data_IF_340119396159
#
_entry.id   IF_340119396159
#
_cell.length_a   1.000
_cell.length_b   1.000
_cell.length_c   1.000
_cell.angle_alpha   90.00
_cell.angle_beta   90.00
_cell.angle_gamma   90.00
#
_symmetry.space_group_name_H-M   'P 1'
#
loop_
_entity.id
_entity.type
_entity.pdbx_description
1 polymer ?
#
# COMPACT_ATOMS: atom_id res chain seq x y z
N UNK A 1 -19.20 6.14 -32.79
CA UNK A 1 -20.22 5.34 -32.06
C UNK A 1 -19.03 6.03 -30.89
N UNK A 2 -19.60 6.78 -30.25
CA UNK A 2 -18.71 7.65 -29.12
C UNK A 2 -18.50 6.78 -27.77
N UNK A 3 -17.51 5.60 -27.64
CA UNK A 3 -17.54 4.65 -26.38
C UNK A 3 -17.36 6.11 -25.06
N UNK A 4 -18.19 6.41 -24.51
CA UNK A 4 -18.29 7.26 -23.66
C UNK A 4 -16.93 6.96 -22.60
N UNK A 5 -15.59 7.82 -22.97
CA UNK A 5 -14.91 7.23 -21.84
C UNK A 5 -15.59 7.32 -20.14
N UNK A 6 -15.45 6.56 -19.65
CA UNK A 6 -15.80 6.25 -18.51
C UNK A 6 -14.81 7.27 -17.69
N UNK A 7 -15.54 8.79 -17.07
CA UNK A 7 -14.61 9.83 -16.29
C UNK A 7 -14.00 9.16 -14.88
N UNK A 8 -12.63 8.97 -15.35
CA UNK A 8 -12.02 7.91 -14.04
C UNK A 8 -12.14 9.11 -13.14
N UNK A 9 -12.84 8.07 -12.15
CA UNK A 9 -12.68 9.09 -10.57
C UNK A 9 -11.42 9.46 -10.28
N UNK A 10 -11.46 10.91 -9.58
CA UNK A 10 -10.11 11.23 -9.04
C UNK A 10 -10.12 10.56 -7.73
N UNK A 11 -9.13 9.81 -7.58
CA UNK A 11 -8.79 9.17 -6.45
C UNK A 11 -8.14 9.85 -4.96
N UNK A 12 -8.85 9.80 -3.60
CA UNK A 12 -8.68 11.17 -3.05
C UNK A 12 -7.53 10.22 -2.02
N UNK A 13 -6.89 11.21 -1.29
CA UNK A 13 -6.11 10.73 -0.13
C UNK A 13 -7.20 10.36 1.32
N UNK A 14 -7.16 9.33 1.92
CA UNK A 14 -7.23 8.68 2.96
C UNK A 14 -9.07 8.34 2.80
N UNK A 15 -8.99 7.80 1.46
CA UNK A 15 -10.22 7.11 1.23
C UNK A 15 -9.91 5.87 0.79
N UNK A 16 -10.64 5.04 0.76
CA UNK A 16 -10.96 3.79 0.11
C UNK A 16 -11.29 3.25 -0.98
N UNK A 17 -10.36 2.77 -1.96
CA UNK A 17 -10.78 1.91 -3.16
C UNK A 17 -11.09 0.38 -2.81
N UNK A 18 -11.27 -0.14 -4.21
CA UNK A 18 -10.94 -1.42 -4.04
C UNK A 18 -9.25 -1.50 -5.37
N UNK A 19 -8.94 -2.99 -4.59
CA UNK A 19 -7.43 -2.88 -5.65
C UNK A 19 -7.71 -4.16 -6.18
N UNK A 20 -7.85 -3.92 -7.19
CA UNK A 20 -7.10 -5.15 -8.57
C UNK A 20 -5.64 -5.87 -8.75
N UNK A 21 -4.62 -5.75 -8.19
CA UNK A 21 -3.28 -5.61 -8.17
C UNK A 21 -3.53 -7.38 -8.61
N UNK A 22 -3.69 -7.99 -8.35
CA UNK A 22 -3.60 -9.65 -8.24
C UNK A 22 -4.34 -10.09 -9.66
N UNK A 23 -5.37 -9.32 -9.95
CA UNK A 23 -6.04 -9.98 -11.34
C UNK A 23 -6.88 -10.64 -10.42
N UNK A 24 -7.08 -11.09 -9.13
CA UNK A 24 -8.22 -12.05 -8.60
C UNK A 24 -9.21 -10.97 -7.99
N UNK A 25 -10.22 -11.46 -6.69
CA UNK A 25 -11.41 -10.83 -5.88
C UNK A 25 -10.28 -9.64 -5.46
N UNK A 26 -11.04 -8.10 -5.70
CA UNK A 26 -10.58 -7.07 -5.56
C UNK A 26 -10.60 -6.89 -4.01
N UNK A 27 -9.53 -6.13 -3.33
CA UNK A 27 -9.49 -5.60 -1.80
C UNK A 27 -9.66 -4.56 -1.13
N UNK A 28 -10.09 -3.89 0.10
CA UNK A 28 -10.21 -2.33 -0.12
C UNK A 28 -8.83 -1.73 0.40
N UNK A 29 -8.46 -0.92 0.21
CA UNK A 29 -7.19 -0.15 0.41
C UNK A 29 -7.22 1.27 -0.12
N UNK A 30 -6.62 1.48 1.12
CA UNK A 30 -6.39 2.78 1.72
C UNK A 30 -5.57 3.89 1.11
N UNK A 31 -5.95 4.79 0.42
CA UNK A 31 -4.57 5.62 -0.45
C UNK A 31 -4.22 6.60 0.53
N UNK A 32 -3.13 6.27 1.26
CA UNK A 32 -2.33 7.61 1.83
C UNK A 32 -1.69 8.72 1.68
N UNK A 33 -1.18 8.20 0.89
CA UNK A 33 -0.51 9.16 -0.49
C UNK A 33 -0.38 9.01 -1.57
N UNK A 34 -0.18 10.28 -2.78
CA UNK A 34 -0.56 10.00 -4.48
C UNK A 34 0.52 11.06 -4.78
N UNK A 35 0.94 10.63 -6.13
CA UNK A 35 1.36 11.34 -7.14
C UNK A 35 0.86 11.32 -8.58
N UNK A 36 -0.43 12.04 -8.77
CA UNK A 36 -1.15 12.28 -10.01
C UNK A 36 -0.35 11.84 -11.31
N UNK A 37 0.44 13.02 -11.59
CA UNK A 37 1.39 13.15 -12.44
C UNK A 37 2.46 11.85 -12.69
N UNK A 38 2.59 11.14 -11.88
CA UNK A 38 3.30 9.96 -12.01
C UNK A 38 2.72 8.77 -11.56
N UNK A 39 1.22 8.86 -11.95
CA UNK A 39 0.08 7.80 -11.36
C UNK A 39 0.99 6.90 -10.49
N UNK A 40 0.93 7.50 -9.03
CA UNK A 40 0.93 6.18 -8.03
C UNK A 40 0.64 6.71 -7.20
N UNK A 41 0.07 5.55 -6.52
CA UNK A 41 -0.92 5.64 -5.07
C UNK A 41 -0.26 4.95 -4.31
N UNK A 42 0.11 5.14 -3.24
CA UNK A 42 0.48 4.53 -1.96
C UNK A 42 -0.76 3.75 -1.31
N UNK A 43 -0.89 2.54 -1.40
CA UNK A 43 -2.10 1.90 -0.50
C UNK A 43 -1.89 1.45 0.67
N UNK A 44 -2.12 0.95 1.39
CA UNK A 44 -2.50 -0.01 2.47
C UNK A 44 -3.40 -0.99 2.20
N UNK A 45 -3.47 -2.01 2.15
CA UNK A 45 -4.70 -3.39 1.50
C UNK A 45 -5.02 -3.67 3.10
N UNK A 46 -6.28 -4.27 2.82
CA UNK A 46 -7.13 -5.18 4.23
C UNK A 46 -7.44 -5.96 3.16
N UNK A 47 -7.53 -7.31 3.94
CA UNK A 47 -8.19 -8.86 3.45
C UNK A 47 -9.02 -9.29 4.76
N UNK A 48 -9.13 -10.58 4.26
CA UNK A 48 -10.46 -10.97 5.44
C UNK A 48 -9.60 -12.17 5.53
N UNK A 49 -8.25 -12.90 4.99
CA UNK A 49 -7.29 -13.68 5.50
C UNK A 49 -6.29 -13.33 6.13
N UNK A 50 -5.76 -14.08 7.33
CA UNK A 50 -4.76 -13.99 7.91
C UNK A 50 -3.67 -14.61 7.37
N UNK A 51 -2.41 -14.17 7.40
CA UNK A 51 -1.16 -14.77 6.85
C UNK A 51 -0.01 -14.05 7.88
N UNK A 52 1.13 -14.56 7.61
CA UNK A 52 2.27 -13.76 8.32
C UNK A 52 2.66 -12.55 8.12
N UNK A 53 2.42 -12.17 6.47
CA UNK A 53 2.41 -10.61 6.68
C UNK A 53 1.43 -9.66 6.82
N UNK A 54 0.76 -10.36 7.56
CA UNK A 54 -0.53 -9.18 7.67
C UNK A 54 -0.72 -9.13 9.40
N UNK A 55 -1.12 -8.18 9.91
CA UNK A 55 -1.65 -7.69 11.16
C UNK A 55 -3.28 -7.65 11.10
N UNK A 56 -3.40 -8.56 12.13
CA UNK A 56 -5.16 -8.66 12.80
C UNK A 56 -5.71 -7.14 13.07
N UNK A 57 -6.48 -6.78 12.45
CA UNK A 57 -7.39 -5.58 13.62
C UNK A 57 -8.29 -6.28 14.35
N UNK A 58 -8.14 -4.72 15.63
CA UNK A 58 -9.01 -5.03 16.68
C UNK A 58 -10.69 -5.14 16.58
N UNK A 59 -10.94 -4.24 15.22
CA UNK A 59 -12.12 -3.84 15.07
C UNK A 59 -11.92 -3.78 13.13
N UNK A 60 -12.85 -4.97 12.48
CA UNK A 60 -13.38 -4.92 11.35
C UNK A 60 -13.28 -3.56 10.48
N UNK A 61 -12.83 -3.33 9.64
CA UNK A 61 -12.96 -1.94 8.66
C UNK A 61 -14.83 -1.50 8.31
N UNK A 62 -15.15 -2.67 8.12
CA UNK A 62 -16.59 -3.12 7.61
C UNK A 62 -17.10 -4.03 8.81
N UNK A 63 -18.20 -3.22 9.33
CA UNK A 63 -18.81 -4.07 9.95
C UNK A 63 -19.57 -5.47 9.70
N UNK A 64 -19.50 -5.70 8.37
CA UNK A 64 -20.19 -7.21 7.91
C UNK A 64 -19.12 -7.85 7.79
N UNK A 65 -17.76 -7.57 8.24
CA UNK A 65 -17.01 -8.64 7.87
C UNK A 65 -16.58 -8.67 9.24
N UNK A 66 -16.17 -10.74 9.25
CA UNK A 66 -15.85 -11.33 10.72
C UNK A 66 -14.23 -10.88 10.65
N UNK A 67 -13.59 -10.58 10.14
CA UNK A 67 -12.12 -10.19 10.98
C UNK A 67 -11.39 -9.33 9.39
N UNK A 68 -10.43 -8.29 9.75
CA UNK A 68 -9.81 -7.32 9.03
C UNK A 68 -8.63 -7.81 9.37
N UNK A 69 -7.41 -7.96 8.24
CA UNK A 69 -6.13 -8.02 8.39
C UNK A 69 -5.75 -6.55 7.63
N UNK A 70 -4.72 -6.29 8.01
CA UNK A 70 -4.08 -5.26 7.36
C UNK A 70 -2.38 -5.76 6.20
N UNK A 71 -2.45 -5.65 5.61
CA UNK A 71 -0.92 -5.86 5.08
C UNK A 71 0.03 -4.71 5.87
N UNK A 72 1.30 -5.41 5.73
CA UNK A 72 2.52 -4.87 6.79
C UNK A 72 3.26 -4.12 5.88
N UNK A 73 3.32 -4.10 4.69
CA UNK A 73 3.85 -3.84 3.77
C UNK A 73 3.05 -3.18 2.66
N UNK A 74 3.38 -1.89 2.77
CA UNK A 74 2.51 -0.63 1.38
C UNK A 74 2.65 -1.27 0.75
N UNK A 75 1.94 -0.97 -0.42
CA UNK A 75 1.77 -1.38 -1.94
C UNK A 75 1.97 0.07 -3.20
N UNK A 76 2.23 -0.01 -4.01
CA UNK A 76 2.08 1.10 -5.29
C UNK A 76 1.63 0.60 -6.07
N UNK A 77 0.35 1.12 -6.43
CA UNK A 77 -0.42 0.63 -7.12
C UNK A 77 -0.48 2.39 -8.52
N UNK A 78 -1.26 1.83 -9.64
CA UNK A 78 -1.40 2.76 -10.81
C UNK A 78 -2.98 3.07 -10.00
N UNK A 79 -3.46 4.35 -11.08
CA UNK A 79 -5.37 4.56 -11.20
C UNK A 79 -5.42 3.16 -11.96
N UNK A 80 -5.17 2.31 -12.53
CA UNK A 80 -5.87 1.40 -13.14
C UNK A 80 -6.29 0.37 -12.23
N UNK A 81 -5.69 -0.02 -11.32
CA UNK A 81 -5.36 -0.73 -10.17
C UNK A 81 -6.12 -0.26 -9.24
N UNK A 82 -6.57 0.61 -9.01
CA UNK A 82 -7.59 1.03 -8.22
C UNK A 82 -9.27 0.71 -8.93
N UNK A 83 -10.60 0.69 -8.01
CA UNK A 83 -11.63 0.66 -8.87
C UNK A 83 -12.15 2.07 -9.21
N UNK A 84 -12.79 1.93 -9.87
CA UNK A 84 -13.50 3.34 -10.48
C UNK A 84 -14.77 3.90 -9.15
N UNK A 85 -15.07 3.59 -8.17
CA UNK A 85 -15.83 4.39 -7.35
C UNK A 85 -14.88 3.98 -5.84
N UNK A 86 -15.61 4.83 -4.82
CA UNK A 86 -14.86 4.73 -3.58
C UNK A 86 -15.74 4.01 -2.76
N UNK A 87 -14.91 3.43 -1.87
CA UNK A 87 -15.73 2.52 -1.42
C UNK A 87 -16.18 3.33 0.28
N UNK A 88 -17.40 3.64 0.51
CA UNK A 88 -18.05 4.07 1.36
C UNK A 88 -18.60 3.33 2.27
N UNK A 89 -18.51 3.87 3.62
CA UNK A 89 -18.60 2.98 4.89
C UNK A 89 -17.81 2.17 5.64
N UNK A 90 -16.60 2.30 4.88
CA UNK A 90 -15.19 1.52 5.78
C UNK A 90 -14.75 2.69 6.05
N UNK A 91 -13.79 2.41 7.67
CA UNK A 91 -13.35 2.94 8.48
C UNK A 91 -12.27 2.06 9.55
N UNK A 92 -10.79 3.22 9.71
CA UNK A 92 -10.43 2.46 10.33
C UNK A 92 -10.53 2.75 12.05
N UNK A 93 -11.12 2.19 13.11
CA UNK A 93 -11.38 2.01 14.20
C UNK A 93 -10.08 2.91 15.36
N UNK A 94 -10.31 3.62 16.18
CA UNK A 94 -9.19 4.41 16.73
C UNK A 94 -8.44 3.63 17.35
N UNK A 95 -8.53 2.22 17.85
CA UNK A 95 -7.79 1.21 18.62
C UNK A 95 -7.03 0.44 17.71
N UNK A 96 -7.21 1.07 16.17
CA UNK A 96 -6.51 0.23 15.01
C UNK A 96 -5.70 1.51 14.72
N UNK A 97 -5.91 2.45 14.83
CA UNK A 97 -5.02 3.84 13.84
C UNK A 97 -3.45 3.70 14.63
N UNK A 98 -3.06 3.39 15.56
CA UNK A 98 -1.85 3.27 15.66
C UNK A 98 -0.60 2.59 14.70
N UNK A 99 -1.37 1.28 14.86
CA UNK A 99 -0.53 0.30 13.73
C UNK A 99 -0.88 0.43 12.12
N UNK A 100 -1.75 1.06 12.03
CA UNK A 100 -2.20 1.96 10.24
C UNK A 100 -1.29 2.96 10.39
N UNK A 101 -0.84 3.72 11.18
CA UNK A 101 0.08 5.15 10.89
C UNK A 101 1.96 4.60 10.86
N UNK A 102 1.43 3.34 11.81
CA UNK A 102 3.37 2.82 11.67
C UNK A 102 3.28 2.57 10.33
N UNK A 103 2.92 1.62 9.67
CA UNK A 103 2.43 1.28 8.22
C UNK A 103 3.00 1.82 7.78
N UNK A 104 2.01 3.45 7.44
CA UNK A 104 2.31 4.18 6.54
C UNK A 104 3.88 5.00 6.44
N UNK A 105 4.20 5.14 8.07
CA UNK A 105 4.92 5.79 7.79
C UNK A 105 6.55 5.26 7.59
N UNK A 106 6.47 3.66 7.23
CA UNK A 106 7.39 2.98 7.25
C UNK A 106 8.05 3.10 5.35
N UNK A 107 6.49 3.31 4.62
CA UNK A 107 6.41 3.03 2.79
C UNK A 107 7.32 4.17 2.58
N UNK A 108 7.49 5.26 2.72
CA UNK A 108 8.26 6.08 1.93
C UNK A 108 9.94 6.12 2.75
N UNK A 109 10.04 5.78 3.88
CA UNK A 109 11.28 5.09 4.19
C UNK A 109 11.81 4.24 3.35
N UNK A 110 11.31 3.33 3.13
CA UNK A 110 11.50 1.75 2.28
C UNK A 110 11.19 2.24 0.76
N UNK A 111 10.72 2.37 0.62
CA UNK A 111 10.93 2.87 -1.28
C UNK A 111 11.97 4.06 -1.39
N UNK A 112 12.30 5.06 -0.74
CA UNK A 112 13.54 5.46 -1.04
C UNK A 112 14.81 4.85 -0.35
N UNK A 113 14.58 3.97 0.53
CA UNK A 113 16.31 3.50 0.86
C UNK A 113 16.16 2.17 -0.14
N UNK A 114 15.12 1.88 -0.44
CA UNK A 114 14.90 0.65 -1.53
C UNK A 114 15.25 1.16 -3.20
N UNK A 115 15.13 2.38 -3.13
CA UNK A 115 15.63 2.99 -4.87
C UNK A 115 17.31 3.13 -4.93
N UNK A 116 17.33 3.64 -3.59
CA UNK A 116 19.06 4.13 -3.53
C UNK A 116 19.82 2.35 -3.29
N UNK A 117 19.04 1.69 -2.71
CA UNK A 117 20.03 0.71 -2.85
C UNK A 117 20.00 -0.04 -4.21
N UNK A 118 18.66 0.06 -4.81
CA UNK A 118 18.75 -0.40 -6.83
C UNK A 118 19.64 0.42 -7.21
N UNK A 119 19.71 1.57 -7.00
CA UNK A 119 20.96 2.38 -7.61
C UNK A 119 22.75 2.06 -7.34
N UNK A 120 22.66 1.84 -6.35
CA UNK A 120 23.91 1.73 -5.91
C UNK A 120 24.26 0.41 -6.14
N UNK A 121 23.28 -0.54 -5.97
CA UNK A 121 23.47 -2.04 -6.65
C UNK A 121 23.57 -1.92 -8.50
N UNK A 122 23.16 -1.09 -9.50
CA UNK A 122 23.10 -1.31 -10.32
C UNK A 122 24.42 -0.11 -11.27
N UNK A 123 25.10 0.86 -10.21
CA UNK A 123 26.17 1.33 -10.68
C UNK A 123 27.28 0.66 -10.28
N UNK A 124 27.78 -0.24 -9.67
CA UNK A 124 29.01 -0.90 -9.88
C UNK A 124 28.82 -1.87 -8.43
N UNK A 125 28.93 -2.94 -8.74
CA UNK A 125 29.20 -4.42 -7.74
C UNK A 125 30.33 -3.87 -6.87
N UNK A 126 30.62 -2.69 -5.59
CA UNK A 126 31.66 -2.76 -4.89
C UNK A 126 30.97 -3.65 -3.76
N UNK A 127 31.56 -4.55 -3.38
CA UNK A 127 31.36 -5.46 -1.91
C UNK A 127 30.51 -4.76 -0.83
N UNK A 128 31.20 -4.07 -0.88
CA UNK A 128 31.22 -3.34 0.58
C UNK A 128 29.92 -1.84 0.73
N UNK A 129 29.66 -1.57 -1.10
CA UNK A 129 28.55 -0.89 -0.92
C UNK A 129 27.63 -1.03 -1.32
N UNK A 130 27.59 -2.71 -1.78
CA UNK A 130 26.24 -3.49 -1.74
C UNK A 130 25.97 -4.06 -0.16
N UNK A 131 26.53 -4.43 0.14
CA UNK A 131 26.82 -4.81 2.05
C UNK A 131 25.85 -4.02 2.59
N UNK A 132 26.42 -2.42 2.63
CA UNK A 132 25.99 -1.30 3.61
C UNK A 132 24.36 -1.33 2.74
N UNK A 133 23.86 -1.27 1.48
CA UNK A 133 22.67 -0.91 0.92
C UNK A 133 21.53 -2.15 1.19
N UNK A 134 22.21 -3.78 1.69
CA UNK A 134 21.53 -4.56 2.12
C UNK A 134 21.41 -4.69 3.53
N UNK A 135 22.15 -4.11 4.01
CA UNK A 135 21.70 -3.93 5.72
C UNK A 135 20.84 -2.98 6.28
N UNK A 136 20.83 -2.05 5.03
CA UNK A 136 19.77 -0.69 5.07
C UNK A 136 18.58 -0.83 4.98
N UNK A 137 18.44 -2.18 3.77
CA UNK A 137 17.26 -2.67 3.00
C UNK A 137 16.51 -3.65 4.59
N UNK A 138 17.55 -4.34 5.02
CA UNK A 138 17.16 -5.69 5.94
C UNK A 138 16.84 -4.77 7.10
N UNK A 139 17.84 -3.62 7.85
CA UNK A 139 16.77 -2.60 9.03
C UNK A 139 15.40 -2.11 8.68
N UNK A 140 15.19 -1.52 7.21
CA UNK A 140 14.17 -0.86 6.93
C UNK A 140 13.09 -1.54 7.04
N UNK A 141 13.34 -3.55 6.89
CA UNK A 141 11.91 -4.61 6.50
C UNK A 141 12.27 -4.89 7.70
N UNK A 142 12.78 -4.76 8.68
CA UNK A 142 12.76 -4.94 10.34
C UNK A 142 11.65 -4.48 11.06
N UNK A 143 11.73 -3.06 11.05
CA UNK A 143 11.35 -2.16 11.62
C UNK A 143 9.93 -1.76 10.95
#
# INVERSE_FOLDING_TARGET
MSKKKRKRIKILRGKFYTTFHTGRTGHPSLVFRLNRKKNKYWIVVFDTTGRNDRIMLKVPIESSVKASYVHKRPSIASHGDLGDHELIGLKIDKADKPQIKLIKRKNPLLTKKYKKYLELKNKKPIKDLVHRAERAANWCAVV
#
